data_IF_492267437795
#
_entry.id   IF_492267437795
#
_cell.length_a   1.000
_cell.length_b   1.000
_cell.length_c   1.000
_cell.angle_alpha   90.00
_cell.angle_beta   90.00
_cell.angle_gamma   90.00
#
_symmetry.space_group_name_H-M   'P 1'
#
loop_
_entity.id
_entity.type
_entity.pdbx_description
1 polymer ?
#
# COMPACT_ATOMS: atom_id res chain seq x y z
N UNK A 1 -27.48 -14.85 8.47
CA UNK A 1 -26.91 -13.38 9.25
C UNK A 1 -24.94 -13.83 8.80
N UNK A 2 -24.91 -15.21 8.78
CA UNK A 2 -23.30 -15.75 8.32
C UNK A 2 -23.24 -15.21 6.57
N UNK A 3 -23.98 -15.64 5.50
CA UNK A 3 -24.10 -15.44 4.53
C UNK A 3 -24.11 -13.88 3.89
N UNK A 4 -24.46 -12.91 5.09
CA UNK A 4 -24.33 -11.79 4.60
C UNK A 4 -23.32 -10.63 5.24
N UNK A 5 -22.47 -11.43 6.17
CA UNK A 5 -21.16 -11.53 6.75
C UNK A 5 -20.23 -11.96 5.77
N UNK A 6 -19.97 -12.87 5.18
CA UNK A 6 -19.26 -13.76 4.30
C UNK A 6 -19.11 -12.49 3.20
N UNK A 7 -20.41 -12.15 2.28
CA UNK A 7 -20.51 -11.44 1.19
C UNK A 7 -20.28 -9.99 1.27
N UNK A 8 -19.95 -9.57 2.40
CA UNK A 8 -19.68 -8.23 3.01
C UNK A 8 -18.33 -8.26 2.73
N UNK A 9 -17.47 -9.48 3.68
CA UNK A 9 -15.87 -9.23 3.50
C UNK A 9 -15.46 -9.94 2.44
N UNK A 10 -16.26 -10.44 1.60
CA UNK A 10 -15.27 -10.51 -0.33
C UNK A 10 -15.96 -9.61 -0.88
N UNK A 11 -16.92 -8.70 -0.74
CA UNK A 11 -17.19 -7.01 -1.29
C UNK A 11 -15.93 -6.13 -0.94
N UNK A 12 -15.20 -6.35 0.74
CA UNK A 12 -14.62 -5.67 1.33
C UNK A 12 -12.69 -5.88 0.48
N UNK A 13 -12.99 -7.44 0.91
CA UNK A 13 -11.21 -8.24 0.38
C UNK A 13 -10.72 -8.13 -0.73
N UNK A 14 -11.80 -7.41 -1.63
CA UNK A 14 -11.61 -7.15 -2.99
C UNK A 14 -11.79 -8.41 -3.97
N UNK A 15 -12.66 -9.67 -3.91
CA UNK A 15 -12.95 -10.50 -4.94
C UNK A 15 -14.07 -10.07 -5.75
N UNK A 16 -13.62 -9.74 -6.88
CA UNK A 16 -14.51 -9.32 -8.72
C UNK A 16 -15.57 -9.55 -8.68
N UNK A 17 -16.88 -9.26 -8.38
CA UNK A 17 -17.35 -9.79 -8.79
C UNK A 17 -17.93 -9.66 -10.56
N UNK A 18 -17.94 -10.52 -11.11
CA UNK A 18 -18.51 -10.41 -12.70
C UNK A 18 -18.04 -9.32 -13.35
N UNK A 19 -16.73 -9.00 -12.98
CA UNK A 19 -15.56 -8.14 -14.01
C UNK A 19 -15.53 -7.21 -13.38
N UNK A 20 -16.88 -6.09 -12.21
CA UNK A 20 -16.49 -5.39 -11.71
C UNK A 20 -15.88 -5.13 -10.71
N UNK A 21 -14.91 -3.93 -10.21
CA UNK A 21 -13.78 -3.90 -9.32
C UNK A 21 -14.50 -3.71 -8.55
N UNK A 22 -13.65 -4.41 -6.76
CA UNK A 22 -14.41 -4.61 -5.54
C UNK A 22 -14.65 -3.23 -5.28
N UNK A 23 -15.21 -2.92 -3.94
CA UNK A 23 -15.16 -1.95 -3.15
C UNK A 23 -13.98 -1.24 -2.63
N UNK A 24 -13.30 -2.23 -2.59
CA UNK A 24 -11.91 -1.68 -1.62
C UNK A 24 -10.90 -1.24 -3.11
N UNK A 25 -11.01 -2.03 -4.37
CA UNK A 25 -10.24 -1.22 -5.52
C UNK A 25 -11.06 -0.25 -5.68
N UNK A 26 -12.14 0.29 -5.77
CA UNK A 26 -12.74 1.56 -5.96
C UNK A 26 -12.28 2.90 -5.18
N UNK A 27 -12.49 1.85 -3.97
CA UNK A 27 -11.94 2.93 -3.10
C UNK A 27 -10.54 3.36 -3.38
N UNK A 28 -9.27 2.45 -3.42
CA UNK A 28 -8.18 2.58 -3.40
C UNK A 28 -7.83 3.10 -4.44
N UNK A 29 -8.67 3.43 -5.56
CA UNK A 29 -8.70 4.15 -7.13
C UNK A 29 -9.07 5.95 -6.92
N UNK A 30 -10.22 5.66 -5.91
CA UNK A 30 -10.65 7.73 -5.57
C UNK A 30 -9.83 7.79 -5.04
N UNK A 31 -9.34 7.71 -3.36
CA UNK A 31 -8.34 8.10 -2.93
C UNK A 31 -6.79 8.60 -3.82
N UNK A 32 -6.49 7.45 -4.47
CA UNK A 32 -5.36 7.85 -5.21
C UNK A 32 -5.46 8.96 -6.16
N UNK A 33 -6.77 8.93 -6.79
CA UNK A 33 -7.07 10.30 -8.10
C UNK A 33 -7.47 11.50 -7.27
N UNK A 34 -7.76 11.48 -5.47
CA UNK A 34 -7.84 13.00 -5.27
C UNK A 34 -6.79 13.39 -4.06
N UNK A 35 -5.92 12.08 -3.65
CA UNK A 35 -4.96 12.80 -2.66
C UNK A 35 -3.41 12.37 -2.84
N UNK A 36 -3.47 11.71 -4.32
CA UNK A 36 -2.10 11.56 -5.13
C UNK A 36 -1.01 10.46 -4.18
N UNK A 37 -2.24 9.48 -3.35
CA UNK A 37 -1.81 8.91 -2.36
C UNK A 37 -2.93 7.50 -1.66
N UNK A 38 -2.76 6.63 -1.33
CA UNK A 38 -3.87 5.30 -0.85
C UNK A 38 -3.69 5.75 1.16
N UNK A 39 -4.69 5.97 1.78
CA UNK A 39 -4.21 5.63 3.14
C UNK A 39 -5.03 4.39 3.56
N UNK A 40 -4.06 3.59 4.84
CA UNK A 40 -4.22 2.80 5.45
C UNK A 40 -5.93 2.97 6.50
N UNK A 41 -6.55 1.97 6.73
CA UNK A 41 -7.46 2.12 7.51
C UNK A 41 -9.16 2.05 7.37
N UNK A 42 -10.10 2.02 8.22
CA UNK A 42 -11.36 1.40 7.51
C UNK A 42 -12.30 2.43 6.45
N UNK A 43 -12.62 1.27 5.56
CA UNK A 43 -13.47 2.22 4.31
C UNK A 43 -14.45 3.72 4.72
N UNK A 44 -14.82 3.43 5.86
CA UNK A 44 -15.59 4.79 6.43
C UNK A 44 -14.88 5.94 6.57
N UNK A 45 -13.72 5.47 7.32
CA UNK A 45 -12.93 6.53 7.82
C UNK A 45 -12.27 7.65 6.66
N UNK A 46 -12.05 6.90 5.49
CA UNK A 46 -11.51 6.77 4.22
C UNK A 46 -12.17 7.76 3.06
N UNK A 47 -13.48 7.09 3.43
CA UNK A 47 -14.73 7.91 2.11
C UNK A 47 -14.63 9.19 3.09
N UNK A 48 -15.05 9.24 4.22
CA UNK A 48 -15.15 10.49 5.66
C UNK A 48 -14.32 11.79 5.44
N UNK A 49 -13.12 11.25 4.77
CA UNK A 49 -11.43 11.89 5.20
C UNK A 49 -11.77 12.85 3.77
N UNK A 50 -11.61 11.71 2.48
CA UNK A 50 -11.78 12.60 1.07
C UNK A 50 -13.21 13.65 0.98
N UNK A 51 -14.39 13.32 1.56
CA UNK A 51 -15.51 13.90 1.69
C UNK A 51 -15.29 15.41 2.22
N UNK A 52 -14.90 15.35 3.16
CA UNK A 52 -14.34 16.75 4.13
C UNK A 52 -13.31 17.31 3.06
N UNK A 53 -12.42 16.51 1.92
CA UNK A 53 -11.73 17.26 1.44
C UNK A 53 -12.55 18.24 0.14
N UNK A 54 -13.36 17.30 -0.31
CA UNK A 54 -14.15 17.89 -1.29
C UNK A 54 -15.28 18.94 -1.49
N UNK A 55 -16.38 18.19 -0.10
CA UNK A 55 -17.03 19.27 0.58
C UNK A 55 -17.48 19.45 1.96
N UNK A 56 -15.88 19.81 2.36
CA UNK A 56 -15.82 20.29 3.73
C UNK A 56 -17.02 19.67 5.15
N UNK A 57 -17.61 18.73 4.37
CA UNK A 57 -18.38 17.69 5.24
C UNK A 57 -18.28 16.65 5.22
N UNK A 58 -18.95 15.36 6.17
CA UNK A 58 -19.29 14.29 5.40
C UNK A 58 -20.73 14.46 4.56
N UNK A 59 -20.99 13.50 3.99
CA UNK A 59 -21.94 13.01 3.02
C UNK A 59 -22.84 11.98 3.70
N UNK A 60 -24.38 11.70 3.68
CA UNK A 60 -25.41 11.37 4.47
C UNK A 60 -25.55 10.12 2.96
N UNK A 61 -26.09 8.48 3.60
CA UNK A 61 -26.34 7.47 2.83
C UNK A 61 -25.40 6.37 2.99
N UNK A 62 -25.41 5.34 2.59
CA UNK A 62 -24.91 3.74 2.70
C UNK A 62 -23.02 4.52 1.60
N UNK A 63 -22.10 3.82 2.55
CA UNK A 63 -20.43 3.81 1.96
C UNK A 63 -20.66 3.37 0.61
N UNK A 64 -21.43 2.57 -0.09
CA UNK A 64 -20.98 2.55 -1.44
C UNK A 64 -22.33 3.86 -2.56
N UNK A 65 -22.81 4.47 -2.08
CA UNK A 65 -23.97 5.12 -2.51
C UNK A 65 -22.47 6.89 -2.78
N UNK A 66 -22.08 6.57 -1.60
CA UNK A 66 -20.83 7.85 -1.34
C UNK A 66 -19.56 7.60 -2.12
N UNK A 67 -19.13 6.22 -2.01
CA UNK A 67 -17.84 5.93 -2.84
C UNK A 67 -18.48 5.79 -4.35
N UNK A 68 -19.53 5.56 -5.07
CA UNK A 68 -20.07 6.00 -6.52
C UNK A 68 -20.24 7.31 -6.69
N UNK A 69 -20.27 8.39 -5.68
CA UNK A 69 -20.70 9.64 -6.05
C UNK A 69 -18.84 10.59 -6.18
N UNK A 70 -18.49 9.85 -5.21
CA UNK A 70 -16.83 10.10 -5.71
C UNK A 70 -16.02 9.73 -6.56
N UNK A 71 -16.75 8.45 -7.35
CA UNK A 71 -16.02 7.50 -8.43
C UNK A 71 -16.42 8.57 -9.95
N UNK A 72 -18.05 9.10 -9.93
CA UNK A 72 -18.20 10.23 -10.47
C UNK A 72 -17.74 11.55 -10.75
N UNK A 73 -17.10 11.98 -9.69
CA UNK A 73 -15.94 12.94 -9.23
C UNK A 73 -14.38 12.79 -10.18
N UNK A 74 -14.17 11.81 -9.43
CA UNK A 74 -13.20 11.11 -10.35
C UNK A 74 -12.82 10.70 -11.43
N UNK A 75 -14.05 11.07 -12.71
CA UNK A 75 -14.02 10.76 -13.76
C UNK A 75 -14.20 9.55 -14.47
N UNK A 76 -15.13 8.60 -12.91
CA UNK A 76 -15.51 7.79 -13.93
C UNK A 76 -17.37 7.86 -14.17
N UNK A 77 -17.76 8.18 -14.69
CA UNK A 77 -19.07 8.72 -15.30
C UNK A 77 -20.31 7.84 -15.03
N UNK A 78 -19.91 6.31 -14.62
CA UNK A 78 -20.88 5.32 -14.70
C UNK A 78 -20.53 5.05 -12.68
N UNK A 79 -19.76 5.78 -12.57
CA UNK A 79 -19.31 4.76 -11.49
C UNK A 79 -18.20 3.33 -10.96
N UNK A 80 -18.66 2.99 -12.36
CA UNK A 80 -17.36 1.74 -12.88
C UNK A 80 -15.81 1.69 -12.94
N UNK A 81 -15.32 1.28 -12.14
CA UNK A 81 -13.82 1.11 -12.68
C UNK A 81 -13.84 -0.10 -13.42
N UNK A 82 -13.14 0.33 -15.04
CA UNK A 82 -13.11 -0.65 -15.36
C UNK A 82 -11.46 -1.70 -14.86
N UNK A 83 -11.78 -3.04 -14.95
CA UNK A 83 -11.35 -4.05 -14.39
C UNK A 83 -10.36 -4.31 -15.62
N UNK A 84 -9.29 -4.81 -15.57
CA UNK A 84 -8.02 -4.79 -16.33
C UNK A 84 -6.86 -6.18 -15.75
N UNK A 85 -6.99 -7.24 -15.73
CA UNK A 85 -6.22 -8.29 -15.73
C UNK A 85 -4.95 -8.02 -16.39
N UNK A 86 -3.52 -7.54 -15.40
CA UNK A 86 -2.53 -7.15 -16.29
C UNK A 86 -1.39 -8.85 -15.02
N UNK A 87 -0.24 -8.71 -16.11
CA UNK A 87 0.80 -10.11 -15.33
C UNK A 87 1.76 -9.22 -14.74
N UNK A 88 2.22 -8.94 -13.45
CA UNK A 88 3.28 -7.85 -12.47
C UNK A 88 4.67 -9.18 -13.65
N UNK A 89 5.31 -8.10 -13.84
CA UNK A 89 6.67 -8.87 -14.36
C UNK A 89 7.77 -9.19 -13.68
N UNK A 90 8.38 -10.37 -13.13
CA UNK A 90 8.94 -10.61 -12.16
C UNK A 90 10.28 -9.62 -12.39
N UNK A 91 10.96 -9.08 -10.99
CA UNK A 91 11.76 -8.16 -11.05
C UNK A 91 11.38 -6.62 -11.27
N UNK A 92 10.07 -6.70 -11.40
CA UNK A 92 9.45 -5.07 -11.05
C UNK A 92 10.26 -4.25 -9.84
N UNK A 93 10.62 -3.71 -10.10
CA UNK A 93 11.06 -2.35 -9.11
C UNK A 93 10.03 -1.31 -8.83
N UNK A 94 10.25 -1.28 -7.21
CA UNK A 94 9.40 0.00 -6.54
C UNK A 94 10.26 0.41 -5.69
N UNK A 95 9.64 1.87 -5.11
CA UNK A 95 10.17 2.65 -3.93
C UNK A 95 9.35 2.20 -2.47
N UNK A 96 9.82 2.27 -1.21
CA UNK A 96 8.89 2.22 -0.37
C UNK A 96 9.78 3.14 0.72
N UNK A 97 8.64 3.25 1.52
CA UNK A 97 9.25 4.12 2.91
C UNK A 97 8.22 3.48 4.06
N UNK A 98 9.40 3.22 5.45
CA UNK A 98 8.79 3.16 6.28
C UNK A 98 7.87 3.78 6.86
N UNK A 99 6.41 3.50 7.47
CA UNK A 99 5.60 4.47 8.41
C UNK A 99 5.85 4.20 9.77
N UNK A 100 7.13 3.62 10.35
CA UNK A 100 7.61 3.69 11.90
C UNK A 100 9.49 4.32 11.39
N UNK A 101 10.08 4.68 12.59
CA UNK A 101 11.11 4.77 13.03
C UNK A 101 11.80 3.18 12.93
N UNK A 102 13.07 2.94 12.61
CA UNK A 102 13.61 1.29 12.43
C UNK A 102 14.72 2.13 13.80
N UNK A 103 15.18 1.20 14.51
CA UNK A 103 16.54 1.63 15.48
C UNK A 103 17.07 0.38 16.31
N UNK A 104 18.19 0.53 15.64
CA UNK A 104 19.23 -0.80 16.51
C UNK A 104 18.94 -1.08 17.92
N UNK A 105 18.64 0.24 18.56
CA UNK A 105 18.94 0.33 20.07
C UNK A 105 16.81 -0.57 20.34
N UNK A 106 15.84 0.01 19.64
CA UNK A 106 14.69 -0.84 19.50
C UNK A 106 14.32 -1.86 19.35
N UNK A 107 14.72 -1.84 17.96
CA UNK A 107 14.26 -3.11 16.78
C UNK A 107 14.91 -4.38 17.54
N UNK A 108 13.84 -5.18 17.73
CA UNK A 108 14.48 -6.50 17.72
C UNK A 108 13.65 -7.68 16.75
N UNK A 109 14.61 -8.42 16.57
CA UNK A 109 14.19 -9.64 15.83
C UNK A 109 12.54 -10.11 16.02
N UNK A 110 11.94 -10.45 14.70
CA UNK A 110 10.28 -10.41 15.17
C UNK A 110 9.37 -9.31 15.07
N UNK A 111 10.24 -8.09 15.14
CA UNK A 111 9.03 -7.19 15.20
C UNK A 111 8.97 -7.32 14.09
N UNK A 112 7.24 -6.72 13.75
CA UNK A 112 6.45 -6.49 12.74
C UNK A 112 7.13 -4.86 12.09
N UNK A 113 7.53 -5.09 11.06
CA UNK A 113 7.62 -3.81 10.05
C UNK A 113 6.62 -3.09 8.91
N UNK A 114 5.83 -2.37 9.41
CA UNK A 114 5.53 -1.79 8.39
C UNK A 114 5.83 -0.46 7.29
N UNK A 115 5.56 -0.54 6.49
CA UNK A 115 6.00 -0.17 5.41
C UNK A 115 4.76 0.58 4.04
N UNK A 116 4.91 1.59 3.17
CA UNK A 116 3.97 1.87 2.36
C UNK A 116 4.74 2.27 1.08
N UNK A 117 4.39 1.83 -0.34
CA UNK A 117 5.01 2.34 -1.42
C UNK A 117 5.08 4.03 -1.35
N UNK A 118 6.54 4.26 -1.66
CA UNK A 118 7.01 5.74 -2.29
C UNK A 118 6.23 6.47 -3.61
N UNK A 119 6.14 5.81 -4.48
CA UNK A 119 6.02 6.01 -5.48
C UNK A 119 4.45 4.98 -6.44
N UNK A 120 3.71 4.73 -7.75
CA UNK A 120 2.83 4.59 -8.01
C UNK A 120 3.67 3.29 -8.82
N UNK A 121 3.39 2.07 -9.53
CA UNK A 121 3.92 1.26 -10.33
C UNK A 121 2.38 0.95 -11.09
N UNK A 122 3.15 1.40 -12.56
CA UNK A 122 2.15 0.80 -13.38
C UNK A 122 2.41 -0.14 -14.50
N UNK A 123 1.55 -0.96 -14.93
CA UNK A 123 2.16 -2.28 -15.84
C UNK A 123 1.34 -1.61 -16.79
N UNK A 124 1.59 -1.94 -17.97
CA UNK A 124 1.12 -1.28 -19.56
C UNK A 124 -0.01 -0.18 -19.16
N UNK A 125 0.44 0.86 -18.34
CA UNK A 125 -0.72 1.72 -18.20
C UNK A 125 -1.52 1.51 -17.26
N UNK A 126 -1.73 0.45 -16.79
CA UNK A 126 -2.51 -0.03 -15.79
C UNK A 126 -1.81 -0.02 -14.39
N UNK A 127 -2.55 0.84 -13.40
CA UNK A 127 -2.10 1.29 -12.17
C UNK A 127 -1.92 0.05 -11.45
N UNK A 128 -0.56 -0.78 -10.75
CA UNK A 128 -1.04 -2.22 -10.12
C UNK A 128 -0.63 -1.60 -8.51
N UNK A 129 -0.11 -0.85 -8.44
CA UNK A 129 0.68 -0.33 -7.05
C UNK A 129 0.47 1.11 -6.87
N UNK A 130 -0.97 1.87 -6.09
CA UNK A 130 -0.77 2.85 -6.14
C UNK A 130 0.43 3.51 -4.90
N UNK A 131 0.79 4.93 -4.63
CA UNK A 131 1.55 5.57 -3.65
C UNK A 131 0.56 5.45 -2.18
N UNK A 132 1.58 5.07 -1.29
CA UNK A 132 1.01 5.12 -0.75
C UNK A 132 0.25 3.50 0.34
N UNK A 133 0.59 2.83 -0.86
CA UNK A 133 0.31 1.09 -0.43
C UNK A 133 0.68 0.77 0.54
N UNK A 134 0.17 -0.12 1.40
CA UNK A 134 0.55 -0.29 2.45
C UNK A 134 0.95 -1.93 2.57
N UNK A 135 2.81 -2.72 3.03
CA UNK A 135 2.70 -3.38 3.09
C UNK A 135 3.27 -3.56 4.45
N UNK A 136 3.77 -5.35 4.47
CA UNK A 136 4.24 -5.77 5.79
C UNK A 136 5.72 -6.61 5.46
N UNK A 137 6.63 -6.47 6.59
CA UNK A 137 7.78 -7.18 6.88
C UNK A 137 7.98 -7.50 8.53
N UNK A 138 9.39 -8.17 8.81
CA UNK A 138 9.54 -8.98 9.53
C UNK A 138 10.86 -8.34 10.00
N UNK A 139 11.66 -8.47 11.27
CA UNK A 139 13.35 -7.90 11.63
C UNK A 139 13.76 -9.49 11.44
N UNK A 140 14.51 -9.59 10.97
CA UNK A 140 15.04 -10.74 10.72
C UNK A 140 16.59 -10.39 11.27
N UNK A 141 17.25 -9.72 11.48
CA UNK A 141 18.31 -9.55 12.42
C UNK A 141 18.79 -8.05 12.86
N UNK A 142 19.00 -7.68 13.98
CA UNK A 142 19.65 -6.64 14.54
C UNK A 142 20.76 -7.16 14.85
N UNK A 143 21.88 -6.04 13.89
CA UNK A 143 23.75 -5.94 14.11
C UNK A 143 23.41 -4.35 14.92
N UNK A 144 24.28 -4.21 16.06
CA UNK A 144 24.58 -3.39 17.02
C UNK A 144 25.46 -2.52 17.06
N UNK A 145 25.74 -1.11 16.61
CA UNK A 145 27.16 -0.56 16.30
C UNK A 145 27.95 -1.24 16.90
N UNK A 146 29.22 -1.11 16.72
CA UNK A 146 30.54 -1.70 17.65
C UNK A 146 31.28 -0.57 17.94
N UNK A 147 32.21 -1.11 18.18
CA UNK A 147 33.59 -0.30 19.09
C UNK A 147 34.07 -0.31 17.27
N UNK A 148 35.33 0.54 16.58
CA UNK A 148 35.76 1.31 15.64
C UNK A 148 34.98 1.52 14.58
N UNK A 149 34.04 2.09 14.99
CA UNK A 149 33.23 2.21 13.40
C UNK A 149 32.67 1.85 12.92
N UNK A 150 31.98 0.35 13.48
CA UNK A 150 31.21 -0.86 12.45
C UNK A 150 29.95 0.05 13.32
N UNK A 151 29.15 0.08 12.02
CA UNK A 151 27.71 0.83 11.86
C UNK A 151 26.57 -0.31 12.09
N UNK A 152 25.75 -0.03 12.81
CA UNK A 152 24.48 -0.88 12.82
C UNK A 152 23.64 -1.45 11.67
N UNK A 153 23.03 -2.29 11.92
CA UNK A 153 22.40 -2.57 10.73
C UNK A 153 20.98 -3.42 11.27
N UNK A 154 19.83 -3.02 10.50
CA UNK A 154 18.77 -4.16 10.54
C UNK A 154 18.09 -4.28 8.95
N UNK A 155 18.79 -5.60 9.22
CA UNK A 155 17.89 -6.67 8.11
C UNK A 155 16.50 -6.77 8.16
N UNK A 156 15.50 -6.98 7.10
CA UNK A 156 14.40 -6.88 7.06
C UNK A 156 14.17 -7.90 6.41
N UNK A 157 13.13 -9.01 6.25
CA UNK A 157 12.36 -9.74 5.66
C UNK A 157 10.61 -9.09 5.34
N UNK A 158 10.89 -8.55 3.75
CA UNK A 158 9.83 -8.25 3.39
C UNK A 158 9.12 -8.95 2.95
N UNK A 159 7.41 -9.05 3.06
CA UNK A 159 6.42 -10.20 3.04
C UNK A 159 5.74 -9.86 2.29
N UNK A 160 5.15 -8.99 1.88
CA UNK A 160 4.28 -8.46 0.93
C UNK A 160 3.25 -6.93 0.73
N UNK A 161 2.86 -6.44 -0.09
CA UNK A 161 2.38 -5.28 -0.36
C UNK A 161 1.23 -5.48 -1.12
N UNK A 162 0.03 -4.42 -0.37
CA UNK A 162 -1.35 -4.49 -1.06
C UNK A 162 -1.12 -3.72 -2.26
N UNK A 163 -1.87 -4.31 -3.51
CA UNK A 163 -2.53 -3.93 -4.70
C UNK A 163 -3.25 -3.49 -4.68
N UNK A 164 -3.22 -2.59 -5.76
CA UNK A 164 -4.58 -1.57 -6.06
C UNK A 164 -5.92 -2.24 -5.66
N UNK A 165 -5.84 -3.54 -6.28
CA UNK A 165 -7.41 -4.41 -5.97
C UNK A 165 -7.56 -5.32 -4.53
N UNK A 166 -6.60 -4.45 -3.56
CA UNK A 166 -6.29 -5.73 -2.48
C UNK A 166 -5.77 -6.96 -2.66
N UNK A 167 -4.98 -7.09 -3.60
CA UNK A 167 -3.99 -8.44 -3.52
C UNK A 167 -2.78 -8.14 -2.89
N UNK A 168 -2.52 -9.34 -2.03
CA UNK A 168 -1.01 -9.33 -1.65
C UNK A 168 -0.39 -9.94 -2.86
N UNK A 169 0.72 -8.81 -2.98
CA UNK A 169 1.99 -8.85 -3.48
C UNK A 169 2.89 -9.61 -3.22
N UNK A 170 3.77 -10.68 -3.08
CA UNK A 170 5.04 -10.47 -2.41
C UNK A 170 5.84 -9.95 -2.74
N UNK A 171 6.80 -9.62 -2.05
CA UNK A 171 8.33 -8.45 -2.12
C UNK A 171 9.17 -8.75 -1.51
N UNK A 172 10.44 -8.76 -2.19
CA UNK A 172 11.48 -9.12 -1.41
C UNK A 172 12.50 -7.93 -1.65
N UNK A 173 13.84 -7.86 -1.19
CA UNK A 173 15.17 -6.49 -1.04
C UNK A 173 15.42 -6.53 -2.71
N UNK A 174 15.60 -5.82 -3.30
CA UNK A 174 16.35 -6.00 -4.77
C UNK A 174 17.12 -5.76 -4.57
N UNK A 175 18.52 -6.19 -5.60
CA UNK A 175 19.61 -6.19 -5.49
C UNK A 175 20.24 -4.39 -5.36
N UNK A 176 19.35 -3.61 -6.03
CA UNK A 176 19.99 -2.13 -6.05
C UNK A 176 19.72 -1.83 -4.71
N UNK A 177 18.73 -2.25 -3.85
CA UNK A 177 19.09 -1.45 -2.28
C UNK A 177 19.36 -2.22 -1.93
N UNK A 178 20.34 -3.15 -1.63
CA UNK A 178 21.34 -3.68 -0.88
C UNK A 178 22.75 -3.43 -1.43
N UNK A 179 23.15 -3.00 -2.42
CA UNK A 179 24.00 -2.01 -3.03
C UNK A 179 24.24 -0.79 -2.26
N UNK A 180 22.59 0.42 -2.23
CA UNK A 180 22.34 1.00 -1.55
C UNK A 180 22.74 1.39 -0.33
N UNK A 181 22.08 0.26 0.47
CA UNK A 181 22.17 -0.04 2.23
C UNK A 181 23.73 -0.14 2.71
N UNK A 182 24.67 -0.37 1.54
CA UNK A 182 26.31 -0.40 1.92
C UNK A 182 26.67 0.61 2.03
N UNK A 183 26.01 1.71 1.15
CA UNK A 183 26.89 2.62 0.75
C UNK A 183 26.18 4.16 1.41
N UNK A 184 25.13 3.89 2.48
CA UNK A 184 24.49 5.17 2.69
C UNK A 184 24.65 4.31 4.38
N UNK A 185 25.54 4.40 4.75
CA UNK A 185 25.67 4.72 6.63
C UNK A 185 25.66 5.76 7.01
N UNK A 186 24.40 5.97 7.35
CA UNK A 186 24.05 7.15 8.17
C UNK A 186 23.16 8.27 8.05
N UNK A 187 22.01 8.15 7.01
CA UNK A 187 21.25 8.85 6.62
C UNK A 187 19.91 8.00 7.05
N UNK A 188 19.04 8.61 8.16
CA UNK A 188 18.02 8.33 8.56
C UNK A 188 16.85 9.18 7.07
N UNK A 189 15.98 7.90 6.78
CA UNK A 189 14.92 7.91 5.70
C UNK A 189 15.37 7.25 4.33
N UNK A 190 16.32 6.49 4.41
CA UNK A 190 16.52 5.77 3.14
C UNK A 190 15.53 5.08 2.36
N UNK A 191 14.65 5.28 1.26
CA UNK A 191 13.88 5.08 0.27
C UNK A 191 14.82 3.97 -0.23
N UNK A 192 14.26 2.16 0.04
CA UNK A 192 14.50 1.26 0.24
C UNK A 192 13.77 0.74 -1.31
N UNK A 193 14.65 0.37 -2.14
CA UNK A 193 13.75 -0.27 -3.73
C UNK A 193 13.38 -1.89 -3.22
N UNK A 194 11.94 -2.34 -3.19
CA UNK A 194 11.70 -3.63 -2.91
C UNK A 194 11.32 -3.78 -4.50
N UNK A 195 11.91 -5.34 -4.46
CA UNK A 195 11.36 -5.66 -6.13
C UNK A 195 10.05 -7.26 -5.73
N UNK A 196 9.21 -7.39 -6.84
CA UNK A 196 8.37 -7.93 -7.15
C UNK A 196 8.84 -9.76 -7.42
#
# INVERSE_FOLDING_TARGET
>A
IINRVDNMYDYLEGTPDNGEASFATKLNVVEWKMNESMSGGAAKNRIEATEKLLYGQNQTGSLSGRLESLLKLASYTDGNVPVQQVVLPKDSVFKIAFTSELSTKMSRKGDVVHFKAADNLYVNDVLVLPKGATGVGEVKKVVQPGIFGKDGRIDIDFTYIYGVDGTKIPVTVGEIAKQKAESIAGAAGAAIGGMI
#
